data_IF_216366363350
#
_entry.id   IF_216366363350
#
_cell.length_a   1.000
_cell.length_b   1.000
_cell.length_c   1.000
_cell.angle_alpha   90.00
_cell.angle_beta   90.00
_cell.angle_gamma   90.00
#
_symmetry.space_group_name_H-M   'P 1'
#
loop_
_entity.id
_entity.type
_entity.pdbx_description
1 polymer ?
#
# COMPACT_ATOMS: atom_id res chain seq x y z
N UNK A 1 1.20 17.44 -6.02
CA UNK A 1 1.90 16.92 -5.24
C UNK A 1 3.19 17.01 -4.19
N UNK A 2 3.66 16.08 -3.58
CA UNK A 2 4.58 16.18 -2.16
C UNK A 2 5.35 14.78 -2.27
N UNK A 3 6.88 14.77 -1.86
CA UNK A 3 7.20 13.54 -1.36
C UNK A 3 6.77 13.04 -0.08
N UNK A 4 6.76 11.95 0.76
CA UNK A 4 6.30 11.49 1.86
C UNK A 4 6.92 10.22 1.66
N UNK A 5 7.09 10.03 2.94
CA UNK A 5 7.80 8.66 3.57
C UNK A 5 6.70 7.34 4.00
N UNK A 6 7.09 6.27 4.29
CA UNK A 6 6.55 4.91 5.02
C UNK A 6 7.32 5.06 6.46
N UNK A 7 6.83 5.51 7.66
CA UNK A 7 7.80 5.10 8.77
C UNK A 7 7.29 3.65 9.58
N UNK A 8 7.93 3.13 9.73
CA UNK A 8 8.11 2.20 10.62
C UNK A 8 8.59 2.11 11.95
N UNK A 9 9.91 3.20 11.80
CA UNK A 9 10.47 3.49 12.90
C UNK A 9 10.38 4.82 13.10
N UNK A 10 9.81 4.89 14.54
CA UNK A 10 9.31 6.03 14.84
C UNK A 10 10.24 7.20 15.67
N UNK A 11 11.58 6.41 15.65
CA UNK A 11 12.58 6.92 16.70
C UNK A 11 13.07 8.74 16.00
N UNK A 12 13.85 9.69 17.08
CA UNK A 12 14.25 10.95 16.72
C UNK A 12 15.02 10.92 15.41
N UNK A 13 16.20 9.66 15.58
CA UNK A 13 16.93 9.68 14.38
C UNK A 13 16.41 9.38 13.06
N UNK A 14 15.49 8.54 12.93
CA UNK A 14 14.50 8.79 11.52
C UNK A 14 13.69 9.72 11.44
N UNK A 15 12.92 9.95 12.21
CA UNK A 15 12.18 11.51 12.29
C UNK A 15 13.14 12.65 10.92
N UNK A 16 14.29 12.97 12.30
CA UNK A 16 15.35 13.55 11.68
C UNK A 16 15.96 13.28 10.16
N UNK A 17 15.81 12.42 9.86
CA UNK A 17 16.90 12.04 7.95
C UNK A 17 15.30 12.08 7.60
N UNK A 18 14.37 11.84 8.25
CA UNK A 18 12.98 12.09 7.18
C UNK A 18 13.13 14.01 6.79
N UNK A 19 12.87 14.58 7.75
CA UNK A 19 12.73 15.98 7.67
C UNK A 19 14.05 16.67 6.50
N UNK A 20 15.46 15.86 7.09
CA UNK A 20 16.61 16.34 6.48
C UNK A 20 16.49 16.53 4.94
N UNK A 21 15.64 15.36 4.63
CA UNK A 21 15.62 15.22 3.12
C UNK A 21 14.21 16.08 2.36
N UNK A 22 13.29 16.54 3.80
CA UNK A 22 12.55 17.50 3.17
C UNK A 22 11.32 17.15 3.04
N UNK A 23 11.31 15.85 3.57
CA UNK A 23 9.87 15.28 4.31
C UNK A 23 9.32 15.58 5.16
N UNK A 24 7.95 15.98 4.59
CA UNK A 24 6.91 17.16 5.37
C UNK A 24 5.69 16.19 6.13
N UNK A 25 5.62 14.94 5.11
CA UNK A 25 4.11 14.28 5.11
C UNK A 25 4.63 12.49 5.32
N UNK A 26 3.98 11.85 5.92
CA UNK A 26 4.33 10.71 6.27
C UNK A 26 3.05 9.58 6.47
N UNK A 27 3.53 8.18 5.90
CA UNK A 27 2.35 7.31 6.25
C UNK A 27 3.29 6.37 7.15
N UNK A 28 2.30 6.28 9.13
CA UNK A 28 2.95 5.83 10.05
C UNK A 28 2.51 4.07 9.84
N UNK A 29 3.43 3.40 9.49
CA UNK A 29 3.28 1.71 9.66
C UNK A 29 3.25 1.11 10.62
N UNK A 30 3.79 1.60 11.83
CA UNK A 30 3.73 0.75 12.83
C UNK A 30 2.51 1.27 14.18
N UNK A 31 1.85 0.33 14.86
CA UNK A 31 1.15 0.52 15.97
C UNK A 31 2.00 0.51 16.91
N UNK A 32 3.26 -0.36 17.22
CA UNK A 32 4.11 -0.89 18.07
C UNK A 32 4.57 0.39 18.88
N UNK A 33 4.74 0.56 20.19
CA UNK A 33 5.31 1.31 21.09
C UNK A 33 4.68 2.70 21.10
N UNK A 34 3.53 2.90 20.21
CA UNK A 34 2.69 4.15 20.21
C UNK A 34 1.89 4.41 21.52
N UNK A 35 1.16 2.97 21.99
CA UNK A 35 -0.04 3.37 22.87
C UNK A 35 -1.30 3.35 22.25
N UNK A 36 -1.24 3.96 20.77
CA UNK A 36 -2.56 3.74 19.81
C UNK A 36 -3.44 2.25 20.34
N UNK A 37 -3.23 1.06 20.51
CA UNK A 37 -3.85 -0.02 20.64
C UNK A 37 -3.41 -0.47 21.31
N UNK A 38 -4.94 -0.70 22.19
CA UNK A 38 -4.86 -1.71 23.24
C UNK A 38 -4.67 -2.71 23.19
N UNK A 39 -5.03 -3.83 24.44
CA UNK A 39 -4.44 -5.06 24.14
C UNK A 39 -6.00 -5.77 23.55
N UNK A 40 -7.11 -5.51 23.91
CA UNK A 40 -8.07 -6.05 23.05
C UNK A 40 -8.44 -5.59 21.04
N UNK A 41 -7.59 -4.39 20.98
CA UNK A 41 -7.48 -4.25 19.33
C UNK A 41 -8.03 -2.70 19.42
N UNK A 42 -8.79 -2.10 20.37
CA UNK A 42 -8.99 -0.91 20.11
C UNK A 42 -8.24 0.60 20.09
N UNK A 43 -8.36 0.98 19.76
CA UNK A 43 -7.72 2.44 19.72
C UNK A 43 -7.89 4.08 20.18
N UNK A 44 -6.68 4.05 21.11
CA UNK A 44 -6.84 5.16 21.74
C UNK A 44 -6.55 6.71 21.44
N UNK A 45 -7.87 7.64 21.40
CA UNK A 45 -7.37 8.82 20.36
C UNK A 45 -6.57 9.50 21.40
N UNK A 46 -6.14 10.04 22.50
CA UNK A 46 -4.98 10.86 23.38
C UNK A 46 -3.37 9.99 22.44
N UNK A 47 -3.14 9.07 22.35
CA UNK A 47 -1.81 9.01 21.97
C UNK A 47 -1.49 8.93 20.27
N UNK A 48 -3.18 8.74 19.70
CA UNK A 48 -2.58 9.28 17.80
C UNK A 48 -2.32 11.12 18.27
N UNK A 49 -3.23 11.50 18.99
CA UNK A 49 -2.86 12.77 18.65
C UNK A 49 -1.38 13.18 19.53
N UNK A 50 -1.16 12.67 20.53
CA UNK A 50 0.39 12.98 20.99
C UNK A 50 1.33 12.44 19.57
N UNK A 51 1.00 11.20 19.12
CA UNK A 51 1.89 11.17 17.76
C UNK A 51 1.94 12.27 16.79
N UNK A 52 0.67 12.62 16.56
CA UNK A 52 0.51 14.04 15.80
C UNK A 52 1.72 15.09 15.81
N UNK A 53 1.29 15.19 17.05
CA UNK A 53 2.37 16.71 17.74
C UNK A 53 3.69 16.15 17.58
N UNK A 54 3.94 14.73 18.53
CA UNK A 54 5.11 14.33 18.42
C UNK A 54 6.13 14.83 16.54
N UNK A 55 5.20 14.61 15.85
CA UNK A 55 5.68 14.22 14.09
C UNK A 55 5.81 16.09 14.16
N UNK A 56 5.05 16.83 14.19
CA UNK A 56 4.98 18.08 14.13
C UNK A 56 6.02 18.83 14.66
N UNK A 57 6.40 18.69 15.54
CA UNK A 57 7.94 19.07 16.36
C UNK A 57 9.45 18.71 15.36
N UNK A 58 8.80 17.90 14.23
CA UNK A 58 10.02 17.69 13.40
C UNK A 58 9.61 17.76 11.71
N UNK A 59 8.37 18.95 11.32
CA UNK A 59 7.60 19.61 10.99
C UNK A 59 7.34 19.02 9.88
N UNK A 60 6.96 17.63 10.65
CA UNK A 60 6.34 16.02 9.75
C UNK A 60 4.50 16.27 9.91
N UNK A 61 3.72 16.37 9.10
CA UNK A 61 2.22 15.90 9.62
C UNK A 61 1.94 14.20 9.45
N UNK A 62 1.30 13.54 9.69
CA UNK A 62 0.79 12.20 9.45
C UNK A 62 -0.47 12.14 8.51
N UNK A 63 -0.32 11.99 7.46
CA UNK A 63 -1.47 11.83 6.27
C UNK A 63 -1.96 10.35 6.54
N UNK A 64 -1.38 9.35 6.85
CA UNK A 64 -2.05 8.21 6.74
C UNK A 64 -1.30 7.61 7.68
N UNK A 65 -2.36 6.61 8.65
CA UNK A 65 -1.88 5.69 9.74
C UNK A 65 -2.37 4.15 8.74
N UNK A 66 -1.82 3.40 9.24
CA UNK A 66 -1.62 2.12 9.37
C UNK A 66 -3.01 1.46 10.44
N UNK A 67 -4.24 0.66 9.74
CA UNK A 67 -4.88 -0.02 10.12
C UNK A 67 -4.95 -1.28 10.86
N UNK A 68 -3.80 -1.63 10.72
CA UNK A 68 -3.28 -2.85 11.58
C UNK A 68 -4.07 -3.94 10.84
N UNK A 69 -4.13 -3.92 9.04
CA UNK A 69 -4.78 -4.85 8.25
C UNK A 69 -3.15 -5.26 7.78
N UNK A 70 -2.55 -6.59 7.82
CA UNK A 70 -1.30 -6.04 6.91
C UNK A 70 -0.78 -7.23 6.01
N UNK A 71 0.04 -6.73 5.15
CA UNK A 71 0.11 -7.73 3.79
C UNK A 71 0.78 -9.31 4.30
N UNK A 72 -0.01 -10.17 4.93
CA UNK A 72 0.72 -11.32 5.65
C UNK A 72 -0.10 -12.19 5.15
N UNK A 73 0.65 -13.79 5.49
CA UNK A 73 -0.17 -14.81 5.37
C UNK A 73 -1.47 -14.88 6.48
N UNK A 74 -2.62 -15.45 6.28
CA UNK A 74 -3.92 -15.39 6.75
C UNK A 74 -3.91 -15.53 8.52
N UNK A 75 -2.89 -16.57 8.47
CA UNK A 75 -2.96 -17.17 10.00
C UNK A 75 -1.54 -16.14 10.89
N UNK A 76 -0.76 -15.43 9.98
CA UNK A 76 -0.22 -14.62 11.04
C UNK A 76 -0.59 -12.67 10.56
N UNK A 77 -1.93 -12.83 10.56
CA UNK A 77 -2.63 -11.73 10.64
C UNK A 77 -3.55 -11.23 11.53
N UNK A 78 -3.31 -10.17 11.88
CA UNK A 78 -4.57 -10.04 13.61
C UNK A 78 -5.88 -10.29 12.91
N UNK A 79 -6.46 -10.34 12.20
CA UNK A 79 -7.54 -10.45 11.89
C UNK A 79 -8.01 -11.78 10.69
N UNK A 80 -7.57 -12.93 10.61
CA UNK A 80 -7.29 -13.89 9.95
C UNK A 80 -8.50 -14.41 9.15
N UNK A 81 -9.71 -13.99 10.14
CA UNK A 81 -11.05 -13.98 9.47
C UNK A 81 -12.23 -13.12 8.72
N UNK A 82 -11.14 -11.98 8.69
CA UNK A 82 -12.19 -10.86 7.92
C UNK A 82 -11.83 -11.32 6.20
N UNK A 83 -11.26 -11.58 5.92
CA UNK A 83 -10.94 -12.08 4.22
C UNK A 83 -11.26 -13.28 4.08
N UNK A 84 -11.46 -13.99 4.87
CA UNK A 84 -11.65 -15.37 4.71
C UNK A 84 -13.34 -15.78 5.10
N UNK A 85 -13.77 -15.40 5.63
CA UNK A 85 -15.40 -15.07 5.62
C UNK A 85 -15.35 -16.30 7.28
N UNK A 86 -14.18 -16.00 8.32
CA UNK A 86 -14.51 -16.96 9.26
C UNK A 86 -15.18 -16.51 10.29
N UNK A 87 -15.29 -17.14 11.60
CA UNK A 87 -16.33 -17.24 12.55
C UNK A 87 -15.53 -15.51 13.41
N UNK A 88 -14.73 -15.28 13.42
CA UNK A 88 -14.19 -13.84 14.04
C UNK A 88 -14.71 -12.95 13.12
N UNK A 89 -15.14 -13.20 11.82
CA UNK A 89 -15.18 -11.99 10.90
C UNK A 89 -16.02 -10.76 11.54
N UNK A 90 -17.02 -11.20 11.89
CA UNK A 90 -18.19 -9.58 12.61
C UNK A 90 -17.33 -8.66 13.64
N UNK A 91 -16.48 -10.21 15.03
CA UNK A 91 -15.75 -9.06 15.97
C UNK A 91 -14.63 -8.11 15.04
N UNK A 92 -14.21 -8.65 14.15
CA UNK A 92 -13.17 -8.11 13.50
C UNK A 92 -13.37 -6.62 12.48
N UNK A 93 -14.84 -6.74 12.13
CA UNK A 93 -15.53 -5.56 11.61
C UNK A 93 -16.06 -4.75 12.97
N UNK A 94 -16.26 -5.17 13.83
CA UNK A 94 -16.88 -4.15 14.97
C UNK A 94 -15.49 -3.53 15.54
N UNK A 95 -14.04 -4.07 15.57
CA UNK A 95 -13.09 -3.33 16.58
C UNK A 95 -12.64 -2.19 15.35
N UNK A 96 -12.68 -2.61 13.80
CA UNK A 96 -12.41 -1.54 13.12
C UNK A 96 -13.07 -0.45 12.90
N UNK A 97 -14.35 -0.83 12.97
CA UNK A 97 -15.17 0.39 13.17
C UNK A 97 -14.83 1.28 14.31
N UNK A 98 -14.40 0.73 15.02
CA UNK A 98 -14.34 1.70 16.54
C UNK A 98 -12.88 2.13 16.19
N UNK A 99 -12.00 1.41 15.44
CA UNK A 99 -10.89 2.46 15.27
C UNK A 99 -11.35 3.15 14.28
N UNK A 100 -11.89 3.02 13.06
CA UNK A 100 -11.84 4.26 12.14
C UNK A 100 -12.68 5.68 12.84
N UNK A 101 -13.81 5.17 14.01
CA UNK A 101 -14.70 5.80 14.63
C UNK A 101 -13.22 7.22 15.48
N UNK A 102 -12.05 6.22 16.27
CA UNK A 102 -11.27 6.62 16.85
C UNK A 102 -9.97 7.75 16.08
N UNK A 103 -9.76 6.63 14.74
CA UNK A 103 -9.19 8.02 13.61
C UNK A 103 -9.52 8.99 13.17
N UNK A 104 -11.06 9.28 13.12
CA UNK A 104 -11.99 10.52 12.44
C UNK A 104 -11.77 11.48 13.70
N UNK A 105 -12.23 11.08 15.12
CA UNK A 105 -12.25 11.75 16.02
C UNK A 105 -10.87 12.46 16.25
N UNK A 106 -9.36 11.69 16.16
CA UNK A 106 -8.44 12.06 15.90
C UNK A 106 -7.70 12.99 15.02
N UNK A 107 -8.84 13.16 13.85
CA UNK A 107 -8.41 13.91 12.81
C UNK A 107 -7.38 13.01 11.20
N UNK A 108 -7.14 11.82 11.50
CA UNK A 108 -6.59 11.24 10.76
C UNK A 108 -7.31 11.46 9.34
N UNK A 109 -6.73 11.39 8.19
CA UNK A 109 -7.28 11.93 7.20
C UNK A 109 -7.33 10.27 6.18
N UNK A 110 -6.89 9.43 6.64
CA UNK A 110 -6.61 8.71 5.92
C UNK A 110 -6.06 7.10 6.63
N UNK A 111 -7.29 5.89 6.65
CA UNK A 111 -6.28 4.68 6.98
C UNK A 111 -5.68 3.76 5.55
N UNK A 112 -4.72 3.15 5.97
CA UNK A 112 -4.11 2.53 5.12
C UNK A 112 -4.48 0.60 5.33
N UNK A 113 -4.78 -0.10 4.77
CA UNK A 113 -4.72 -1.51 4.67
C UNK A 113 -4.62 -2.34 3.69
N UNK A 114 -5.10 -4.12 3.83
CA UNK A 114 -4.31 -4.72 2.71
C UNK A 114 -5.88 -5.39 2.76
N UNK A 115 -5.79 -6.62 1.66
CA UNK A 115 -6.87 -7.29 1.46
C UNK A 115 -6.02 -8.33 1.01
N UNK A 116 -5.70 -9.48 2.06
CA UNK A 116 -4.82 -10.76 1.31
C UNK A 116 -5.26 -11.87 1.98
N UNK A 117 -5.27 -12.79 1.78
CA UNK A 117 -5.27 -14.44 2.20
C UNK A 117 -3.67 -14.63 2.42
N UNK A 118 -2.93 -14.83 1.05
CA UNK A 118 -1.54 -14.97 1.09
C UNK A 118 -0.72 -13.87 0.99
N UNK A 119 0.36 -13.81 1.69
CA UNK A 119 1.36 -12.47 1.93
C UNK A 119 1.92 -12.14 0.62
N UNK A 120 2.93 -11.25 0.57
CA UNK A 120 3.59 -10.73 -0.31
C UNK A 120 4.73 -11.73 -0.47
N UNK A 121 4.96 -12.12 -2.06
CA UNK A 121 5.44 -13.86 -2.39
C UNK A 121 6.61 -12.94 -3.31
N UNK A 122 7.56 -13.32 -3.13
CA UNK A 122 9.29 -13.49 -3.53
C UNK A 122 9.57 -15.07 -4.25
N UNK A 123 9.84 -15.03 -5.24
CA UNK A 123 11.04 -16.30 -5.75
C UNK A 123 12.70 -16.26 -5.33
N UNK A 124 12.97 -14.95 -4.94
CA UNK A 124 14.46 -14.71 -4.75
C UNK A 124 14.37 -13.52 -4.49
N UNK A 125 16.24 -13.28 -5.40
CA UNK A 125 16.49 -12.10 -5.24
C UNK A 125 17.59 -12.17 -7.26
N UNK A 126 17.69 -11.15 -7.39
CA UNK A 126 18.61 -10.89 -8.79
C UNK A 126 19.91 -10.13 -8.32
N UNK A 127 20.86 -9.99 -9.12
CA UNK A 127 22.36 -9.08 -9.12
C UNK A 127 21.39 -7.56 -9.73
N UNK A 128 21.64 -6.91 -8.81
CA UNK A 128 21.47 -4.71 -9.38
C UNK A 128 22.59 -4.28 -9.93
N UNK A 129 22.47 -3.04 -10.30
CA UNK A 129 23.61 -2.42 -10.21
C UNK A 129 24.31 -1.90 -8.90
N UNK A 130 25.70 -1.74 -8.71
CA UNK A 130 26.64 -1.38 -7.55
C UNK A 130 26.36 -2.76 -6.53
N UNK A 131 26.08 -3.72 -7.08
CA UNK A 131 26.09 -4.49 -6.26
C UNK A 131 24.71 -4.77 -5.26
N UNK A 132 24.03 -4.09 -5.99
CA UNK A 132 22.37 -4.35 -4.80
C UNK A 132 21.46 -5.25 -6.04
N UNK A 133 21.04 -5.85 -4.83
CA UNK A 133 20.17 -6.95 -5.34
C UNK A 133 18.59 -6.99 -5.09
N UNK A 134 17.62 -7.12 -6.43
CA UNK A 134 16.37 -6.86 -6.44
C UNK A 134 15.90 -8.12 -6.05
N UNK A 135 14.44 -7.74 -5.37
CA UNK A 135 13.40 -8.49 -4.81
C UNK A 135 12.86 -8.98 -6.59
N UNK A 136 12.74 -10.68 -7.00
CA UNK A 136 11.93 -11.15 -7.81
C UNK A 136 10.68 -11.97 -7.56
N UNK A 137 10.35 -12.04 -8.57
CA UNK A 137 8.94 -12.85 -8.78
C UNK A 137 8.97 -13.32 -9.59
N UNK A 138 8.79 -14.47 -10.30
CA UNK A 138 8.89 -15.48 -10.75
C UNK A 138 8.01 -16.76 -10.57
N UNK A 139 6.48 -16.53 -11.30
CA UNK A 139 5.93 -17.80 -11.13
C UNK A 139 5.89 -19.11 -11.24
N UNK A 140 7.22 -19.49 -12.40
CA UNK A 140 7.15 -20.68 -12.86
C UNK A 140 8.79 -21.38 -11.67
N UNK A 141 9.44 -20.38 -10.70
CA UNK A 141 9.86 -20.89 -9.94
C UNK A 141 9.43 -21.06 -8.53
N UNK A 142 8.30 -20.61 -8.61
CA UNK A 142 7.55 -20.96 -7.45
C UNK A 142 7.08 -22.96 -7.30
N UNK A 143 7.60 -23.03 -5.80
CA UNK A 143 7.84 -24.44 -6.23
C UNK A 143 6.94 -25.03 -5.33
N UNK A 144 5.97 -24.50 -3.92
CA UNK A 144 4.94 -24.65 -3.61
C UNK A 144 3.83 -25.14 -4.18
N UNK A 145 3.09 -26.18 -4.63
CA UNK A 145 2.08 -26.26 -5.12
C UNK A 145 0.28 -26.48 -4.76
N UNK A 146 1.00 -27.26 -2.97
CA UNK A 146 -0.29 -27.50 -1.85
C UNK A 146 -1.14 -26.58 -2.11
N UNK A 147 -2.40 -26.64 -1.74
CA UNK A 147 -3.62 -25.93 -1.07
C UNK A 147 -3.14 -25.26 -0.09
N UNK A 148 -3.86 -24.03 0.50
CA UNK A 148 -3.62 -23.18 1.94
C UNK A 148 -4.50 -24.11 2.73
N UNK A 149 -4.37 -24.29 4.18
CA UNK A 149 -4.83 -24.66 4.63
C UNK A 149 -6.74 -24.56 4.87
N UNK A 150 -6.75 -23.57 4.50
CA UNK A 150 -7.96 -22.79 4.66
C UNK A 150 -8.80 -23.83 3.01
N UNK A 151 -8.05 -24.39 1.76
CA UNK A 151 -8.78 -25.00 0.90
C UNK A 151 -8.79 -24.25 -0.32
N UNK A 152 -9.76 -24.09 -1.40
CA UNK A 152 -9.82 -22.96 -2.04
C UNK A 152 -10.74 -22.07 -2.24
N UNK A 153 -9.89 -21.01 -2.34
CA UNK A 153 -10.24 -19.42 -2.34
C UNK A 153 -11.03 -18.54 -3.28
N UNK A 154 -11.93 -19.27 -4.28
CA UNK A 154 -11.65 -18.27 -5.71
C UNK A 154 -12.40 -16.96 -5.72
N UNK A 155 -12.04 -16.60 -6.37
CA UNK A 155 -12.44 -14.95 -6.29
C UNK A 155 -13.60 -14.68 -5.87
N UNK A 156 -14.55 -14.99 -6.60
CA UNK A 156 -16.33 -14.79 -5.90
C UNK A 156 -16.21 -15.29 -4.45
N UNK A 157 -15.87 -15.93 -3.58
CA UNK A 157 -15.85 -16.18 -2.60
C UNK A 157 -15.43 -15.30 -1.64
N UNK A 158 -13.95 -14.84 -2.31
CA UNK A 158 -13.45 -13.29 -2.27
C UNK A 158 -13.84 -11.80 -2.24
N UNK A 159 -14.50 -12.08 -3.01
CA UNK A 159 -15.49 -10.86 -3.41
C UNK A 159 -16.77 -10.93 -2.74
N UNK A 160 -17.60 -12.14 -2.48
CA UNK A 160 -18.84 -12.44 -1.26
C UNK A 160 -18.15 -11.56 0.06
N UNK A 161 -17.29 -11.93 0.79
CA UNK A 161 -16.00 -11.50 2.09
C UNK A 161 -15.54 -9.99 2.26
N UNK A 162 -15.23 -9.94 0.75
CA UNK A 162 -14.90 -7.96 1.11
C UNK A 162 -15.75 -7.35 0.76
N UNK A 163 -17.20 -7.08 0.44
CA UNK A 163 -18.44 -7.01 -0.16
C UNK A 163 -19.02 -6.94 1.37
N UNK A 164 -19.07 -8.00 2.04
CA UNK A 164 -19.45 -7.90 3.22
C UNK A 164 -18.77 -6.82 4.11
N UNK A 165 -17.62 -7.14 4.04
CA UNK A 165 -16.68 -6.18 5.14
C UNK A 165 -16.96 -4.75 4.87
N UNK A 166 -16.65 -4.30 3.24
CA UNK A 166 -17.20 -2.45 2.72
C UNK A 166 -18.32 -2.26 2.92
N UNK A 167 -19.52 -3.14 2.83
CA UNK A 167 -20.51 -2.63 3.34
C UNK A 167 -20.94 -2.11 4.81
N UNK A 168 -20.39 -2.54 5.84
CA UNK A 168 -19.87 -2.01 7.31
C UNK A 168 -18.66 -1.18 7.24
N UNK A 169 -17.78 -1.39 6.71
CA UNK A 169 -16.42 -0.16 7.49
C UNK A 169 -16.90 1.38 6.32
N UNK A 170 -17.14 1.25 5.10
CA UNK A 170 -17.24 2.15 4.35
C UNK A 170 -18.29 3.20 4.58
N UNK A 171 -19.39 2.59 5.03
CA UNK A 171 -20.14 4.22 5.56
C UNK A 171 -20.09 4.60 6.69
N UNK A 172 -18.82 3.86 7.94
CA UNK A 172 -18.72 4.53 9.04
C UNK A 172 -17.69 5.40 8.38
N UNK A 173 -16.55 5.20 8.01
CA UNK A 173 -15.26 5.74 7.75
C UNK A 173 -15.78 7.06 6.77
N UNK A 174 -17.02 7.34 5.53
CA UNK A 174 -17.32 8.72 5.58
C UNK A 174 -18.24 9.28 6.61
N UNK A 175 -19.06 9.01 7.32
CA UNK A 175 -19.17 9.72 8.78
C UNK A 175 -18.42 10.01 9.22
N UNK A 176 -17.09 9.75 9.76
CA UNK A 176 -16.24 10.08 10.40
C UNK A 176 -14.91 10.86 9.44
N UNK A 177 -15.25 11.24 8.22
CA UNK A 177 -13.91 11.93 7.09
C UNK A 177 -12.95 11.24 7.16
N UNK A 178 -12.80 10.04 7.69
CA UNK A 178 -11.63 9.08 7.34
C UNK A 178 -11.58 8.66 5.92
N UNK A 179 -10.42 8.65 4.93
CA UNK A 179 -10.57 7.96 4.02
C UNK A 179 -10.08 6.03 4.07
N UNK A 180 -10.40 5.48 3.56
CA UNK A 180 -9.82 3.87 3.40
C UNK A 180 -9.08 3.42 1.96
N UNK A 181 -7.61 3.16 2.10
CA UNK A 181 -6.82 3.15 1.03
C UNK A 181 -6.40 2.02 1.41
N UNK A 182 -6.90 0.84 0.41
CA UNK A 182 -6.33 -0.59 0.29
C UNK A 182 -5.29 -0.29 -0.43
N UNK A 183 -4.49 -1.29 -0.18
CA UNK A 183 -3.03 -1.45 -1.36
C UNK A 183 -3.12 -2.89 -2.10
N UNK A 184 -3.45 -3.15 -3.32
CA UNK A 184 -3.34 -4.25 -4.19
C UNK A 184 -2.62 -4.86 -3.77
N UNK A 185 -3.06 -6.42 -4.50
CA UNK A 185 -2.21 -7.43 -4.08
C UNK A 185 -1.22 -7.56 -4.68
N UNK A 186 -0.15 -7.70 -3.99
CA UNK A 186 1.44 -8.22 -4.38
C UNK A 186 2.08 -9.52 -3.86
N UNK A 187 2.46 -10.30 -5.09
CA UNK A 187 2.70 -9.79 -6.29
C UNK A 187 0.78 -10.58 -6.99
N UNK A 188 0.53 -9.88 -8.14
CA UNK A 188 -0.79 -10.22 -8.80
C UNK A 188 -0.58 -11.94 -9.05
N UNK A 189 -1.63 -12.36 -8.87
CA UNK A 189 -1.35 -14.15 -9.28
C UNK A 189 -2.03 -14.78 -10.54
N UNK A 190 -1.82 -15.78 -10.56
CA UNK A 190 -2.41 -16.08 -11.74
C UNK A 190 -3.78 -16.64 -11.89
N UNK A 191 -4.08 -15.83 -12.97
CA UNK A 191 -5.49 -15.41 -12.57
C UNK A 191 -6.91 -16.12 -13.40
N UNK A 192 -6.39 -17.55 -13.76
CA UNK A 192 -6.96 -18.46 -13.90
C UNK A 192 -7.53 -19.66 -12.66
N UNK A 193 -6.19 -20.35 -12.09
CA UNK A 193 -6.13 -20.77 -11.37
C UNK A 193 -5.83 -20.06 -9.56
N UNK A 194 -5.24 -18.81 -9.30
CA UNK A 194 -5.27 -18.16 -8.35
C UNK A 194 -3.35 -18.49 -8.18
N UNK A 195 -2.94 -19.04 -7.18
CA UNK A 195 -2.23 -19.31 -6.25
C UNK A 195 -2.41 -20.46 -5.03
N UNK A 196 -1.74 -21.63 -5.07
CA UNK A 196 -2.35 -22.59 -4.23
C UNK A 196 -4.03 -22.78 -3.78
N UNK A 197 -4.94 -22.38 -4.71
CA UNK A 197 -5.65 -22.31 -4.56
C UNK A 197 -6.51 -20.87 -3.79
N UNK A 198 -5.67 -20.02 -3.78
CA UNK A 198 -6.43 -18.55 -3.44
C UNK A 198 -6.37 -17.73 -4.67
N UNK A 199 -7.17 -16.84 -4.69
CA UNK A 199 -7.41 -15.79 -5.65
C UNK A 199 -7.10 -14.62 -5.47
N UNK A 200 -6.40 -13.55 -6.56
CA UNK A 200 -6.14 -12.30 -5.94
C UNK A 200 -7.40 -11.28 -6.20
N UNK A 201 -8.49 -11.30 -5.62
CA UNK A 201 -9.60 -10.10 -6.18
C UNK A 201 -8.63 -8.53 -6.44
N UNK A 202 -7.66 -8.04 -5.76
CA UNK A 202 -6.99 -6.81 -6.04
C UNK A 202 -5.64 -7.05 -7.09
N UNK A 203 -5.76 -7.94 -7.24
CA UNK A 203 -4.16 -8.45 -8.59
C UNK A 203 -4.69 -8.51 -10.29
N UNK A 204 -5.82 -7.58 -10.32
CA UNK A 204 -5.91 -7.09 -11.60
C UNK A 204 -6.42 -5.76 -11.51
N UNK A 205 -6.50 -4.52 -12.77
CA UNK A 205 -6.92 -3.38 -13.01
C UNK A 205 -8.11 -3.23 -12.75
N UNK A 206 -9.36 -4.52 -13.52
CA UNK A 206 -10.61 -4.63 -13.74
C UNK A 206 -11.24 -5.23 -11.90
N UNK A 207 -10.36 -5.89 -10.97
CA UNK A 207 -10.58 -6.09 -9.46
C UNK A 207 -10.32 -4.65 -8.75
N UNK A 208 -9.66 -3.99 -9.01
CA UNK A 208 -9.69 -2.91 -9.16
C UNK A 208 -10.96 -1.64 -8.97
N UNK A 209 -11.31 -1.74 -10.29
CA UNK A 209 -12.17 -1.18 -10.86
C UNK A 209 -13.73 -1.29 -10.11
N UNK A 210 -13.62 -3.11 -10.23
CA UNK A 210 -15.01 -3.62 -9.19
C UNK A 210 -14.54 -3.21 -7.37
N UNK A 211 -14.04 -3.26 -7.09
CA UNK A 211 -13.68 -2.90 -5.97
C UNK A 211 -13.91 -1.18 -5.31
N UNK A 212 -13.96 -0.23 -6.42
CA UNK A 212 -14.24 1.05 -6.40
C UNK A 212 -16.31 0.74 -6.40
N UNK A 213 -16.46 0.29 -7.37
CA UNK A 213 -17.90 0.34 -7.35
C UNK A 213 -18.52 -0.47 -6.50
N UNK A 214 -17.79 -2.01 -5.76
CA UNK A 214 -18.48 -2.43 -4.94
C UNK A 214 -19.58 -1.38 -3.53
N UNK A 215 -18.43 -0.63 -3.05
CA UNK A 215 -19.43 0.24 -2.40
C UNK A 215 -19.03 1.66 -2.82
N UNK A 216 -19.80 2.41 -3.89
CA UNK A 216 -19.51 3.58 -4.23
C UNK A 216 -19.46 4.60 -3.25
N UNK A 217 -18.47 5.11 -2.85
CA UNK A 217 -18.10 5.91 -2.26
C UNK A 217 -16.68 6.50 -2.30
N UNK A 218 -17.07 8.16 -1.83
CA UNK A 218 -15.28 8.88 -2.20
C UNK A 218 -14.56 8.60 -0.80
N UNK A 219 -15.42 7.62 0.37
CA UNK A 219 -13.67 7.53 1.30
C UNK A 219 -13.18 5.90 0.70
N UNK A 220 -14.11 5.44 -0.24
CA UNK A 220 -13.31 3.96 -0.09
C UNK A 220 -12.53 3.93 -1.67
N UNK A 221 -11.21 4.18 -1.33
CA UNK A 221 -10.00 4.12 -2.41
C UNK A 221 -8.73 3.03 -2.59
N UNK A 222 -7.72 3.77 -3.37
CA UNK A 222 -6.23 2.93 -2.77
C UNK A 222 -4.99 3.63 -2.47
N UNK A 223 -4.37 3.30 -1.25
CA UNK A 223 -3.26 3.23 -1.76
C UNK A 223 -2.75 3.01 -2.76
N UNK A 224 -2.47 3.53 -3.86
CA UNK A 224 -2.16 3.05 -5.54
C UNK A 224 -0.53 3.08 -5.19
N UNK A 225 -0.40 1.40 -5.05
CA UNK A 225 1.19 1.03 -5.61
C UNK A 225 1.10 0.67 -6.76
N UNK A 226 1.84 1.90 -7.82
CA UNK A 226 2.38 1.96 -9.05
C UNK A 226 3.10 0.84 -9.15
N UNK A 227 4.32 0.48 -8.52
CA UNK A 227 5.02 -1.32 -8.76
C UNK A 227 3.64 -2.39 -8.98
N UNK A 228 2.99 -2.95 -7.70
CA UNK A 228 1.61 -3.50 -7.89
C UNK A 228 1.33 -3.42 -9.08
N UNK A 229 0.77 -2.16 -9.69
CA UNK A 229 -0.27 -2.20 -10.78
C UNK A 229 1.15 -2.93 -12.02
N UNK A 230 2.08 -2.17 -11.61
CA UNK A 230 2.88 -2.48 -12.90
C UNK A 230 2.91 -3.94 -13.10
N UNK A 231 2.73 -4.94 -11.97
CA UNK A 231 3.05 -6.55 -11.89
C UNK A 231 1.84 -7.05 -12.38
N UNK A 232 0.69 -6.34 -12.47
CA UNK A 232 -0.74 -6.55 -12.81
C UNK A 232 -0.45 -7.14 -14.76
N UNK A 233 0.27 -5.70 -15.10
CA UNK A 233 0.23 -5.39 -16.62
C UNK A 233 0.77 -6.21 -17.38
N UNK A 234 1.06 -6.53 -18.47
CA UNK A 234 1.87 -7.18 -19.67
C UNK A 234 2.75 -6.16 -20.64
N UNK A 235 1.89 -5.17 -20.69
CA UNK A 235 3.24 -3.68 -20.61
C UNK A 235 2.95 -2.69 -19.92
N UNK A 236 3.89 -2.83 -18.93
CA UNK A 236 3.50 -1.65 -17.98
C UNK A 236 3.82 0.05 -17.69
N UNK A 237 4.49 -0.28 -18.92
CA UNK A 237 4.84 1.18 -19.90
C UNK A 237 4.31 2.26 -20.25
N UNK A 238 2.98 1.80 -20.58
CA UNK A 238 1.36 1.98 -21.31
C UNK A 238 0.36 1.81 -20.09
N UNK A 239 -0.24 0.60 -19.22
CA UNK A 239 -1.25 0.59 -18.53
C UNK A 239 -0.90 1.06 -17.45
N UNK A 240 0.31 1.01 -16.98
CA UNK A 240 0.07 1.93 -16.07
C UNK A 240 -0.80 3.20 -15.68
N UNK A 241 0.35 3.87 -16.89
CA UNK A 241 -0.58 5.26 -17.15
C UNK A 241 -1.87 5.40 -17.12
N UNK A 242 -2.41 4.12 -18.12
CA UNK A 242 -3.91 4.21 -18.06
C UNK A 242 -4.63 4.16 -16.74
N UNK A 243 -4.54 2.97 -16.10
CA UNK A 243 -5.24 2.55 -14.65
C UNK A 243 -4.81 4.22 -13.69
N UNK A 244 -3.54 4.88 -13.51
CA UNK A 244 -3.42 6.52 -13.11
C UNK A 244 -4.40 7.40 -13.85
N UNK A 245 -4.91 7.38 -14.73
CA UNK A 245 -6.03 7.96 -15.62
C UNK A 245 -7.22 8.00 -15.11
N UNK A 246 -7.73 6.21 -14.86
CA UNK A 246 -8.86 5.99 -14.93
C UNK A 246 -8.90 6.40 -13.03
N UNK A 247 -8.30 5.78 -12.17
CA UNK A 247 -8.84 5.68 -10.86
C UNK A 247 -8.75 7.23 -10.26
N UNK A 248 -7.27 7.79 -11.05
CA UNK A 248 -7.44 9.81 -10.50
C UNK A 248 -8.66 10.57 -11.39
N UNK A 249 -9.14 9.89 -12.28
CA UNK A 249 -10.52 10.89 -12.46
C UNK A 249 -11.27 10.49 -11.70
N UNK A 250 -11.84 9.25 -11.26
CA UNK A 250 -12.65 8.67 -10.15
C UNK A 250 -12.31 8.97 -8.85
N UNK A 251 -11.23 9.95 -8.75
CA UNK A 251 -10.60 10.67 -7.43
C UNK A 251 -10.51 9.46 -6.42
N UNK A 252 -9.65 8.20 -6.89
CA UNK A 252 -9.86 6.97 -6.01
C UNK A 252 -8.59 6.41 -6.03
N UNK A 253 -7.33 7.60 -6.19
CA UNK A 253 -5.91 8.04 -5.43
C UNK A 253 -5.84 8.49 -3.80
N UNK A 254 -5.44 8.01 -2.84
CA UNK A 254 -5.83 8.49 -1.74
C UNK A 254 -4.28 8.50 -0.97
N UNK A 255 -3.49 8.01 -1.45
CA UNK A 255 -1.59 7.61 -1.71
C UNK A 255 -1.01 7.12 -3.00
N UNK A 256 -0.10 7.16 -3.35
CA UNK A 256 1.02 6.17 -4.13
C UNK A 256 2.03 5.63 -3.59
N UNK A 257 2.08 4.67 -3.29
CA UNK A 257 3.43 4.02 -3.32
C UNK A 257 4.54 3.85 -5.01
N UNK A 258 5.32 4.87 -4.60
CA UNK A 258 6.32 5.28 -6.16
C UNK A 258 6.83 4.15 -6.40
N UNK A 259 6.85 2.99 -6.77
CA UNK A 259 7.91 1.70 -6.92
C UNK A 259 8.00 1.62 -8.53
N UNK A 260 9.79 1.11 -8.69
CA UNK A 260 9.34 0.85 -10.32
C UNK A 260 9.64 -0.79 -10.28
N UNK A 261 9.19 -1.63 -11.36
CA UNK A 261 9.94 -2.90 -11.97
C UNK A 261 10.35 -2.95 -12.98
N UNK A 262 11.19 -4.23 -13.42
CA UNK A 262 11.14 -4.76 -14.49
C UNK A 262 10.39 -5.69 -14.94
N UNK A 263 9.92 -5.91 -15.93
CA UNK A 263 8.77 -7.23 -16.08
C UNK A 263 7.73 -6.62 -15.74
N UNK A 264 6.53 -7.52 -15.77
CA UNK A 264 5.10 -7.54 -15.62
C UNK A 264 4.38 -8.60 -14.62
N UNK A 265 3.36 -8.89 -15.49
CA UNK A 265 2.50 -10.27 -14.99
C UNK A 265 3.36 -10.96 -14.93
N UNK A 266 3.39 -12.17 -13.51
CA UNK A 266 4.06 -13.32 -13.18
C UNK A 266 5.16 -13.30 -13.12
N UNK A 267 6.48 -11.95 -13.73
CA UNK A 267 8.15 -11.81 -14.33
C UNK A 267 8.09 -10.72 -14.09
N UNK A 268 8.71 -10.45 -12.73
CA UNK A 268 9.03 -9.14 -12.26
C UNK A 268 10.83 -9.11 -11.17
N UNK A 269 10.93 -7.64 -11.08
CA UNK A 269 12.14 -7.60 -10.62
C UNK A 269 12.04 -6.28 -9.83
N UNK A 270 11.73 -5.70 -8.29
CA UNK A 270 11.88 -4.53 -7.97
C UNK A 270 13.38 -3.91 -8.17
N UNK A 271 13.49 -2.75 -8.76
CA UNK A 271 14.72 -1.69 -9.11
C UNK A 271 14.29 -0.74 -8.84
N UNK A 272 15.52 -0.08 -8.97
CA UNK A 272 15.62 1.74 -8.66
C UNK A 272 14.84 2.06 -9.15
N UNK A 273 14.18 3.44 -8.88
CA UNK A 273 13.01 4.53 -9.50
C UNK A 273 13.73 4.88 -11.03
N UNK A 274 14.46 5.05 -11.29
CA UNK A 274 15.30 4.87 -12.61
C UNK A 274 15.61 3.95 -13.66
N UNK A 275 15.38 2.70 -13.44
CA UNK A 275 15.94 1.49 -13.94
C UNK A 275 15.07 0.92 -14.18
N UNK A 276 13.53 1.18 -14.11
CA UNK A 276 12.42 0.12 -14.05
C UNK A 276 11.37 0.95 -15.62
N UNK A 277 10.31 -0.26 -15.94
CA UNK A 277 9.85 0.16 -17.19
C UNK A 277 8.40 0.71 -17.28
N UNK A 278 8.79 1.47 -16.19
CA UNK A 278 7.35 3.14 -15.71
C UNK A 278 8.28 4.51 -16.00
N UNK A 279 8.39 4.75 -17.15
CA UNK A 279 8.97 6.38 -16.92
C UNK A 279 7.93 7.17 -15.84
N UNK A 280 8.56 7.39 -14.73
CA UNK A 280 8.38 7.84 -13.76
C UNK A 280 7.97 9.60 -13.87
N UNK A 281 9.11 10.33 -14.86
CA UNK A 281 8.46 11.55 -15.14
C UNK A 281 6.82 11.66 -16.15
N UNK A 282 6.38 10.47 -17.24
CA UNK A 282 5.36 10.59 -17.44
C UNK A 282 4.18 10.23 -17.06
N UNK A 283 4.65 9.25 -15.79
CA UNK A 283 3.88 9.05 -14.28
C UNK A 283 3.53 10.24 -13.80
N UNK A 284 4.40 10.78 -13.25
CA UNK A 284 3.95 12.06 -12.46
C UNK A 284 3.59 13.08 -13.86
N UNK A 285 3.42 13.66 -14.46
CA UNK A 285 2.87 13.98 -15.80
C UNK A 285 1.31 13.97 -15.49
N UNK A 286 1.00 12.35 -15.89
CA UNK A 286 -0.21 12.28 -15.65
C UNK A 286 -0.80 11.95 -14.39
N UNK A 287 -0.53 11.64 -13.71
CA UNK A 287 -1.17 12.19 -12.11
C UNK A 287 -1.14 13.54 -11.30
N UNK A 288 -0.43 14.51 -11.91
CA UNK A 288 -0.62 15.99 -12.16
C UNK A 288 -2.05 16.36 -13.55
N UNK A 289 -2.04 15.36 -14.51
CA UNK A 289 -3.19 15.95 -15.52
C UNK A 289 -4.50 15.55 -15.27
N UNK A 290 -4.78 14.12 -14.53
CA UNK A 290 -5.48 13.97 -13.18
C UNK A 290 -6.24 14.52 -12.26
N UNK A 291 -5.33 15.69 -11.71
CA UNK A 291 -5.63 16.41 -10.79
C UNK A 291 -4.95 16.24 -8.99
N UNK A 292 -4.27 14.88 -9.23
CA UNK A 292 -3.97 14.06 -8.20
C UNK A 292 -3.03 15.44 -7.18
N UNK A 293 -2.90 15.78 -5.94
CA UNK A 293 -1.96 16.28 -5.21
C UNK A 293 -1.51 15.76 -4.06
N UNK A 294 -1.32 14.82 -3.96
CA UNK A 294 -1.33 13.41 -2.78
C UNK A 294 0.45 13.36 -2.17
N UNK A 295 0.57 12.85 -1.09
CA UNK A 295 1.85 12.07 -1.08
C UNK A 295 2.31 11.13 -1.96
N UNK A 296 3.27 10.93 -2.92
CA UNK A 296 4.09 10.33 -3.56
C UNK A 296 5.02 9.46 -2.36
N UNK A 297 4.84 8.20 -2.47
CA UNK A 297 5.91 7.90 -1.05
C UNK A 297 6.51 6.92 -1.66
N UNK A 298 8.16 6.61 -1.71
CA UNK A 298 8.93 5.40 -1.88
C UNK A 298 8.20 4.25 -0.93
N UNK A 299 8.26 3.05 -2.38
CA UNK A 299 8.13 1.51 -1.02
C UNK A 299 8.84 0.57 -1.07
N UNK A 300 9.21 -0.47 -1.92
CA UNK A 300 10.08 -1.19 -1.65
C UNK A 300 11.53 -0.70 -2.51
N UNK A 301 13.02 -0.37 -2.11
CA UNK A 301 13.99 0.07 -2.67
C UNK A 301 14.76 -1.40 -2.40
N UNK A 302 15.90 -1.35 -3.88
CA UNK A 302 16.85 -2.22 -4.18
C UNK A 302 17.55 -2.69 -2.65
N UNK A 303 18.19 -3.90 -2.36
CA UNK A 303 18.88 -4.47 -0.88
C UNK A 303 19.98 -4.14 -1.46
N UNK A 304 21.08 -3.46 -0.10
CA UNK A 304 22.56 -3.60 -0.67
C UNK A 304 22.95 -3.81 1.11
N UNK A 305 24.06 -4.90 0.43
CA UNK A 305 24.83 -5.20 2.22
C UNK A 305 25.11 -3.48 2.75
N UNK A 306 25.96 -2.88 1.98
CA UNK A 306 26.58 -1.33 2.32
C UNK A 306 25.66 -0.42 3.22
N UNK A 307 24.01 -0.82 2.74
CA UNK A 307 22.89 -0.22 3.48
C UNK A 307 22.20 -0.71 3.93
N UNK A 308 22.08 -1.62 5.46
CA UNK A 308 21.39 -2.29 5.86
C UNK A 308 20.30 -1.93 6.23
N UNK A 309 20.09 -0.67 6.64
CA UNK A 309 18.84 0.10 6.83
C UNK A 309 18.18 0.77 5.74
N UNK A 310 18.57 0.29 4.26
CA UNK A 310 18.15 0.50 3.74
C UNK A 310 17.50 2.22 3.01
N UNK A 311 18.67 3.55 4.24
CA UNK A 311 18.07 4.68 4.81
C UNK A 311 18.76 5.77 2.89
N UNK A 312 20.08 5.05 2.09
CA UNK A 312 20.64 5.26 0.89
C UNK A 312 19.85 5.40 -0.17
N UNK A 313 19.14 4.19 -0.31
CA UNK A 313 18.38 3.72 -0.71
C UNK A 313 16.81 4.67 -0.97
N UNK A 314 16.67 4.82 0.35
CA UNK A 314 15.41 5.17 0.07
C UNK A 314 15.79 7.11 0.35
N UNK A 315 16.62 7.52 0.36
CA UNK A 315 17.39 8.81 -0.07
C UNK A 315 17.26 8.70 -1.44
N UNK A 316 18.05 8.57 -2.11
CA UNK A 316 17.63 8.21 -3.82
C UNK A 316 16.18 8.53 -4.30
N UNK A 317 15.61 7.42 -3.84
CA UNK A 317 14.28 7.14 -4.08
C UNK A 317 13.66 8.92 -4.35
N UNK A 318 13.70 9.58 -2.81
CA UNK A 318 12.62 10.49 -2.42
C UNK A 318 13.79 11.95 -3.11
N UNK A 319 14.81 11.90 -2.98
CA UNK A 319 15.86 13.04 -4.34
C UNK A 319 14.99 12.41 -5.41
N UNK A 320 15.38 11.46 -6.41
CA UNK A 320 14.78 11.20 -7.67
C UNK A 320 13.35 11.74 -7.70
N UNK A 321 12.54 11.64 -7.22
CA UNK A 321 11.16 11.39 -7.14
C UNK A 321 11.13 13.00 -6.52
N UNK A 322 11.73 14.09 -5.82
CA UNK A 322 11.56 15.26 -5.73
C UNK A 322 12.26 16.16 -6.89
N UNK A 323 13.21 15.70 -7.26
CA UNK A 323 13.88 17.04 -8.33
C UNK A 323 12.22 16.63 -9.83
N UNK A 324 11.84 15.27 -9.87
CA UNK A 324 10.69 15.35 -11.15
C UNK A 324 10.11 15.65 -10.84
N UNK A 325 9.40 15.99 -9.52
CA UNK A 325 8.26 16.96 -9.20
C UNK A 325 8.68 18.51 -9.24
N UNK A 326 10.16 19.26 -9.24
CA UNK A 326 10.36 20.25 -9.23
C UNK A 326 10.52 20.72 -10.67
N UNK A 327 10.64 19.39 -11.35
CA UNK A 327 11.13 19.57 -12.75
C UNK A 327 9.92 20.19 -13.71
N UNK A 328 8.87 19.22 -12.94
CA UNK A 328 7.40 19.24 -13.35
C UNK A 328 6.46 20.70 -13.09
N UNK A 329 7.30 21.33 -11.82
CA UNK A 329 6.41 22.67 -11.49
C UNK A 329 7.04 23.95 -12.63
N UNK A 330 7.90 23.82 -13.16
CA UNK A 330 8.38 25.08 -14.26
C UNK A 330 8.13 24.56 -15.57
N UNK A 331 7.34 23.61 -15.55
CA UNK A 331 6.73 23.62 -17.00
C UNK A 331 5.49 23.42 -17.19
#
# INVERSE_FOLDING_TARGET
MYIGEQLGDLSDRKLTWAAQLGVEHVAVNTLKDTGIQNEDGTWNVPPIRALQRRLAEFGITMDVLNLGIEAAYYQRQRFPDLWTGGSGRDRAIDLLVQNIRAAGEATVPCLKYNCNVIGILRTGRTPGRGGATYSHFDVEKWTERSLTPLGPMPAEKLWENAVYVLERVVPVAGQCGVRLAVHPHDPALPREDGLRGVHSILGTVEGMKRWIRAVDSPYSGFNFCQGTVAEMCRDPRTEVLEAIRYFGREQRIFMVHLRNIKGGYLNFEEVYPDNGDVDFYEALRVYREVGYRGMLCPDHVPHSEADPDNERQHSFALGYTKGLIDALSRS
#
